data_IF_444615924788
#
_entry.id   IF_444615924788
#
_cell.length_a   1.000
_cell.length_b   1.000
_cell.length_c   1.000
_cell.angle_alpha   90.00
_cell.angle_beta   90.00
_cell.angle_gamma   90.00
#
_symmetry.space_group_name_H-M   'P 1'
#
loop_
_entity.id
_entity.type
_entity.pdbx_description
1 polymer ?
#
# COMPACT_ATOMS: atom_id res chain seq x y z
N UNK A 1 15.12 9.28 0.53
CA UNK A 1 15.71 9.21 1.77
C UNK A 1 17.61 9.98 1.47
N UNK A 2 17.60 10.63 2.57
CA UNK A 2 18.98 10.79 2.35
C UNK A 2 19.91 10.43 1.79
N UNK A 3 20.16 9.54 2.38
CA UNK A 3 21.48 8.31 2.32
C UNK A 3 21.61 8.03 0.56
N UNK A 4 19.97 7.48 0.57
CA UNK A 4 19.62 7.35 -1.03
C UNK A 4 20.38 8.38 -2.14
N UNK A 5 19.70 9.84 -1.68
CA UNK A 5 20.28 11.36 -2.74
C UNK A 5 21.31 11.28 -2.84
N UNK A 6 22.25 10.98 -1.18
CA UNK A 6 23.20 11.06 -0.76
C UNK A 6 24.34 10.50 -1.87
N UNK A 7 23.98 8.98 -2.17
CA UNK A 7 24.59 7.72 -2.74
C UNK A 7 24.44 8.26 -4.59
N UNK A 8 23.32 9.51 -4.46
CA UNK A 8 23.25 9.59 -6.33
C UNK A 8 22.88 8.30 -6.79
N UNK A 9 21.78 7.56 -5.90
CA UNK A 9 20.85 6.43 -6.16
C UNK A 9 19.78 6.87 -6.85
N UNK A 10 19.72 6.85 -8.16
CA UNK A 10 18.57 7.59 -9.30
C UNK A 10 17.47 6.27 -8.84
N UNK A 11 16.17 7.20 -8.69
CA UNK A 11 14.80 6.61 -8.58
C UNK A 11 14.02 6.79 -9.67
N UNK A 12 13.64 6.09 -10.59
CA UNK A 12 11.94 6.05 -10.69
C UNK A 12 11.18 6.30 -10.03
N UNK A 13 10.27 7.65 -10.66
CA UNK A 13 8.69 7.73 -10.09
C UNK A 13 7.79 7.48 -10.95
N UNK A 14 6.99 6.89 -10.70
CA UNK A 14 5.50 7.28 -11.32
C UNK A 14 4.58 7.87 -10.44
N UNK A 15 4.15 8.98 -11.31
CA UNK A 15 3.00 9.82 -10.20
C UNK A 15 1.83 9.41 -10.42
N UNK A 16 0.77 8.85 -9.61
CA UNK A 16 -0.66 9.01 -9.89
C UNK A 16 -1.78 9.82 -9.87
N UNK A 17 -0.72 11.08 -9.86
CA UNK A 17 -1.93 12.38 -9.75
C UNK A 17 -2.97 12.24 -8.85
N UNK A 18 -3.28 11.10 -7.60
CA UNK A 18 -3.63 11.29 -7.00
C UNK A 18 -3.26 11.49 -5.45
N UNK A 19 -3.85 11.54 -4.74
CA UNK A 19 -3.66 11.79 -3.23
C UNK A 19 -4.92 10.51 -2.61
N UNK A 20 -3.78 9.92 -0.98
CA UNK A 20 -4.40 9.32 -0.08
C UNK A 20 -4.93 10.06 0.67
N UNK A 21 -6.03 10.15 1.07
CA UNK A 21 -6.37 10.71 2.51
C UNK A 21 -6.75 9.48 3.30
N UNK A 22 -5.88 9.47 4.82
CA UNK A 22 -6.25 9.16 5.94
C UNK A 22 -6.56 9.25 7.11
N UNK A 23 -7.52 8.96 7.32
CA UNK A 23 -7.70 8.99 8.77
C UNK A 23 -8.33 8.16 9.77
N UNK A 24 -8.56 8.39 10.78
CA UNK A 24 -8.97 7.67 11.80
C UNK A 24 -10.62 7.81 11.77
N UNK A 25 -11.67 6.41 12.04
CA UNK A 25 -13.30 6.44 11.77
C UNK A 25 -13.49 5.99 13.27
N UNK A 26 -14.70 6.80 14.14
CA UNK A 26 -15.23 5.50 14.73
C UNK A 26 -16.69 5.39 14.28
N UNK A 27 -17.29 4.31 14.71
CA UNK A 27 -18.53 3.90 14.21
C UNK A 27 -19.67 2.88 15.22
N UNK A 28 -20.56 3.29 14.86
CA UNK A 28 -21.31 2.43 15.20
C UNK A 28 -21.87 1.03 16.27
N UNK A 29 -21.66 0.14 14.85
CA UNK A 29 -21.16 -0.82 14.83
C UNK A 29 -19.95 -1.92 14.70
N UNK A 30 -19.49 -2.84 15.80
CA UNK A 30 -18.20 -3.43 15.70
C UNK A 30 -17.61 -4.08 14.01
N UNK A 31 -16.77 -3.67 13.40
CA UNK A 31 -16.58 -4.30 12.48
C UNK A 31 -15.96 -5.73 12.23
N UNK A 32 -15.86 -6.33 13.38
CA UNK A 32 -15.75 -7.85 13.51
C UNK A 32 -14.12 -8.14 13.52
N UNK A 33 -13.08 -7.24 12.91
CA UNK A 33 -11.91 -7.65 12.86
C UNK A 33 -12.05 -7.71 10.56
N UNK A 34 -12.96 -7.22 10.06
CA UNK A 34 -13.39 -7.28 8.53
C UNK A 34 -12.42 -6.17 8.21
N UNK A 35 -11.76 -5.95 6.97
CA UNK A 35 -11.25 -4.78 6.14
C UNK A 35 -12.30 -5.05 4.99
N UNK A 36 -12.18 -3.90 4.45
CA UNK A 36 -13.38 -3.15 3.55
C UNK A 36 -12.00 -2.96 2.68
N UNK A 37 -12.48 -3.78 1.12
CA UNK A 37 -11.57 -2.39 0.01
C UNK A 37 -12.60 -2.40 -1.01
N UNK A 38 -12.92 -1.04 -1.66
CA UNK A 38 -13.61 -0.87 -2.63
C UNK A 38 -12.64 -0.09 -3.82
N UNK A 39 -12.94 -1.10 -5.02
CA UNK A 39 -12.37 0.03 -6.09
C UNK A 39 -13.52 0.71 -6.79
N UNK A 40 -13.00 2.16 -6.50
CA UNK A 40 -13.69 3.25 -7.28
C UNK A 40 -13.30 3.81 -8.05
N UNK A 41 -14.03 4.45 -9.01
CA UNK A 41 -13.58 5.22 -10.55
C UNK A 41 -11.97 5.92 -10.26
N UNK A 42 -12.39 6.50 -9.05
CA UNK A 42 -11.13 7.36 -8.85
C UNK A 42 -9.71 6.65 -8.01
N UNK A 43 -9.91 5.44 -7.57
CA UNK A 43 -8.82 4.20 -6.62
C UNK A 43 -9.28 4.08 -5.98
N UNK A 44 -8.98 3.12 -5.12
CA UNK A 44 -9.28 2.58 -3.87
C UNK A 44 -9.69 3.63 -2.63
N UNK A 45 -10.67 2.38 -1.88
CA UNK A 45 -11.22 3.27 -0.73
C UNK A 45 -11.27 2.10 0.02
N UNK A 46 -10.27 2.32 1.34
CA UNK A 46 -9.77 1.15 2.47
C UNK A 46 -10.87 0.81 3.51
N UNK A 47 -11.21 0.10 4.15
CA UNK A 47 -11.60 0.30 5.82
C UNK A 47 -10.89 -0.55 6.58
N UNK A 48 -9.82 -0.13 7.63
CA UNK A 48 -9.47 -1.08 8.34
C UNK A 48 -9.66 -0.91 9.69
N UNK A 49 -9.80 -2.09 10.57
CA UNK A 49 -10.22 -2.30 11.57
C UNK A 49 -8.81 -1.85 12.48
N UNK A 50 -9.10 -1.29 13.45
CA UNK A 50 -8.41 -0.95 14.26
C UNK A 50 -8.64 -1.47 15.57
N UNK A 51 -8.18 -1.26 16.91
CA UNK A 51 -7.85 -1.92 17.80
C UNK A 51 -8.87 -0.60 19.07
N UNK A 52 -9.82 -0.67 19.73
CA UNK A 52 -10.96 0.41 20.75
C UNK A 52 -9.26 0.89 21.55
N UNK A 53 -10.12 2.61 21.56
CA UNK A 53 -8.58 3.18 22.26
C UNK A 53 -9.90 3.94 23.50
N UNK A 54 -9.04 4.75 24.54
CA UNK A 54 -10.25 5.17 25.63
C UNK A 54 -11.26 6.20 24.62
N UNK A 55 -12.53 5.86 24.77
CA UNK A 55 -13.37 7.39 24.57
C UNK A 55 -13.98 6.24 22.55
N UNK A 56 -13.35 5.53 22.47
CA UNK A 56 -13.54 4.67 20.86
C UNK A 56 -14.08 3.40 20.74
N UNK A 57 -14.93 2.48 21.31
CA UNK A 57 -14.87 0.91 21.57
C UNK A 57 -14.58 0.32 20.08
N UNK A 58 -15.55 1.35 18.91
CA UNK A 58 -15.13 0.48 17.48
C UNK A 58 -14.51 1.74 16.70
N UNK A 59 -12.98 0.76 15.92
CA UNK A 59 -12.39 2.10 15.58
C UNK A 59 -12.08 1.75 14.30
N UNK A 60 -11.95 2.52 13.30
CA UNK A 60 -10.98 2.29 12.03
C UNK A 60 -10.20 3.08 11.53
N UNK A 61 -8.84 2.72 10.86
CA UNK A 61 -8.63 3.36 9.51
C UNK A 61 -9.07 3.57 8.14
N UNK A 62 -9.35 4.84 7.86
CA UNK A 62 -9.36 4.64 6.34
C UNK A 62 -8.31 5.58 5.92
N UNK A 63 -8.11 4.55 4.17
CA UNK A 63 -7.41 4.89 3.54
C UNK A 63 -8.31 5.31 2.13
N UNK A 64 -8.82 6.72 1.52
CA UNK A 64 -9.07 6.95 0.46
C UNK A 64 -8.44 7.51 -0.47
N UNK A 65 -7.97 7.04 -1.51
CA UNK A 65 -7.46 7.81 -2.80
C UNK A 65 -8.58 8.07 -4.00
N UNK A 66 -8.02 9.65 -4.38
CA UNK A 66 -8.73 10.37 -4.81
C UNK A 66 -7.97 10.85 -6.04
N UNK A 67 -8.41 12.15 -7.35
CA UNK A 67 -7.61 12.75 -7.95
C UNK A 67 -7.43 13.86 -6.86
N UNK A 68 -6.16 14.56 -7.24
CA UNK A 68 -5.06 15.72 -6.29
C UNK A 68 -6.24 16.69 -6.02
N UNK A 69 -6.97 17.33 -6.80
CA UNK A 69 -8.01 18.65 -6.37
C UNK A 69 -8.84 18.03 -5.80
N UNK A 70 -9.65 16.82 -6.06
CA UNK A 70 -11.06 16.45 -5.54
C UNK A 70 -10.14 16.03 -3.89
N UNK A 71 -9.49 15.25 -3.75
CA UNK A 71 -9.05 14.83 -2.49
C UNK A 71 -8.23 15.84 -1.45
N UNK A 72 -8.30 16.81 -2.24
CA UNK A 72 -7.82 18.55 -1.40
C UNK A 72 -9.14 18.95 -0.76
N UNK A 73 -10.13 19.12 -1.59
CA UNK A 73 -11.77 19.47 -1.14
C UNK A 73 -11.82 19.04 -0.26
N UNK A 74 -12.29 17.28 -0.38
CA UNK A 74 -12.52 15.95 0.69
C UNK A 74 -12.55 16.60 2.17
N UNK A 75 -10.68 16.13 1.90
CA UNK A 75 -10.22 16.64 3.25
C UNK A 75 -10.18 18.27 3.98
N UNK A 76 -10.96 18.64 3.38
CA UNK A 76 -11.09 20.45 3.49
C UNK A 76 -13.10 20.57 3.84
N UNK A 77 -13.72 19.28 3.64
CA UNK A 77 -14.88 19.47 4.42
C UNK A 77 -14.96 19.59 5.96
N UNK A 78 -16.33 19.99 6.29
CA UNK A 78 -16.71 19.98 7.77
C UNK A 78 -16.99 18.53 7.98
N UNK A 79 -16.65 18.31 9.36
CA UNK A 79 -16.53 16.81 9.67
C UNK A 79 -18.52 16.21 9.52
N UNK A 80 -19.14 16.80 9.53
CA UNK A 80 -20.64 16.02 9.12
C UNK A 80 -20.16 15.56 7.62
N UNK A 81 -19.96 16.85 6.94
CA UNK A 81 -20.20 16.47 5.11
C UNK A 81 -18.95 15.57 5.10
N UNK A 82 -17.38 15.34 5.49
CA UNK A 82 -16.50 14.38 5.46
C UNK A 82 -17.24 13.10 6.06
N UNK A 83 -17.50 12.40 7.15
CA UNK A 83 -18.37 11.76 7.74
C UNK A 83 -19.51 11.43 6.62
N UNK A 84 -20.16 11.85 6.16
CA UNK A 84 -21.10 11.60 4.90
C UNK A 84 -20.52 10.80 3.93
N UNK A 85 -19.54 11.76 3.32
CA UNK A 85 -18.67 10.84 2.11
C UNK A 85 -18.06 9.88 2.41
N UNK A 86 -17.68 9.52 3.59
CA UNK A 86 -16.95 7.72 3.89
C UNK A 86 -18.25 6.81 4.30
N UNK A 87 -19.67 7.57 4.60
CA UNK A 87 -20.20 6.25 4.64
C UNK A 87 -21.03 6.42 3.20
N UNK A 88 -21.24 7.22 2.55
CA UNK A 88 -21.43 7.04 1.06
C UNK A 88 -20.44 5.87 0.77
N UNK A 89 -19.10 5.87 1.05
CA UNK A 89 -18.00 4.95 -0.10
C UNK A 89 -18.22 3.46 0.61
N UNK A 90 -18.27 3.69 2.15
CA UNK A 90 -18.01 2.27 3.04
C UNK A 90 -19.18 1.58 2.97
N UNK A 91 -20.42 2.33 2.59
CA UNK A 91 -21.93 1.63 3.19
C UNK A 91 -22.19 1.33 4.66
N UNK A 92 -23.32 1.23 4.66
CA UNK A 92 -24.18 1.49 5.79
C UNK A 92 -23.84 0.66 6.99
N UNK A 93 -22.79 -0.51 6.76
CA UNK A 93 -22.52 -2.16 7.44
C UNK A 93 -22.19 -1.37 8.80
N UNK A 94 -21.06 -0.61 9.27
CA UNK A 94 -20.84 -0.12 10.19
C UNK A 94 -21.61 1.28 11.20
N UNK A 95 -22.93 1.25 10.33
CA UNK A 95 -23.85 2.39 10.73
C UNK A 95 -22.97 3.51 10.67
N UNK A 96 -23.39 4.44 11.63
CA UNK A 96 -22.94 6.22 11.87
C UNK A 96 -21.31 5.76 11.70
N UNK A 97 -20.99 7.27 11.03
CA UNK A 97 -19.33 7.10 11.10
C UNK A 97 -19.13 8.65 11.24
N UNK A 98 -18.01 9.16 12.46
CA UNK A 98 -17.10 10.12 12.49
C UNK A 98 -15.88 10.00 12.38
N UNK A 99 -15.19 10.78 12.16
CA UNK A 99 -13.81 10.50 11.80
C UNK A 99 -13.37 11.26 13.16
N UNK A 100 -12.33 11.02 13.04
CA UNK A 100 -11.61 11.20 14.73
C UNK A 100 -10.35 11.45 14.89
N UNK A 101 -9.98 12.86 15.31
CA UNK A 101 -8.18 13.52 15.42
C UNK A 101 -8.15 13.97 13.72
N UNK A 102 -6.83 13.80 13.57
CA UNK A 102 -6.78 14.89 11.77
C UNK A 102 -6.49 13.66 10.73
N UNK A 103 -7.34 14.41 10.11
CA UNK A 103 -7.17 14.28 8.61
C UNK A 103 -5.42 14.24 7.81
N UNK A 104 -4.74 13.39 7.03
CA UNK A 104 -4.05 13.35 6.79
C UNK A 104 -3.90 12.71 5.10
N UNK A 105 -3.24 13.99 4.67
CA UNK A 105 -3.74 13.75 2.91
C UNK A 105 -1.84 13.60 2.29
N UNK A 106 -1.73 12.59 1.73
CA UNK A 106 -0.16 12.62 0.53
C UNK A 106 -0.55 11.89 -0.67
N UNK A 107 0.82 12.56 -1.24
CA UNK A 107 0.54 12.36 -3.05
C UNK A 107 0.86 11.01 -3.27
N UNK A 108 0.05 10.21 -3.68
CA UNK A 108 0.49 8.83 -3.96
C UNK A 108 1.46 8.91 -5.59
N UNK A 109 2.36 7.70 -5.14
CA UNK A 109 2.92 7.44 -6.09
C UNK A 109 3.69 6.18 -6.16
N UNK A 110 4.01 5.52 -7.47
CA UNK A 110 5.13 4.31 -7.44
C UNK A 110 6.52 5.21 -7.12
N UNK A 111 7.60 4.41 -6.70
CA UNK A 111 8.59 4.67 -6.62
C UNK A 111 9.30 3.38 -6.61
N UNK A 112 10.55 2.90 -7.54
CA UNK A 112 12.03 2.12 -6.83
C UNK A 112 13.38 2.72 -7.40
N UNK A 113 14.08 2.25 -6.76
CA UNK A 113 15.35 2.51 -6.81
C UNK A 113 15.97 1.91 -7.81
N UNK A 114 16.97 2.44 -8.50
CA UNK A 114 17.90 1.82 -9.65
C UNK A 114 18.98 0.84 -9.16
N UNK A 115 19.29 1.11 -7.75
CA UNK A 115 20.19 -0.15 -7.14
C UNK A 115 19.84 -0.01 -5.79
N UNK A 116 19.75 -0.90 -5.20
CA UNK A 116 19.56 -1.09 -3.38
C UNK A 116 20.40 -1.40 -2.51
N UNK A 117 21.77 -0.88 -3.17
CA UNK A 117 22.72 -0.39 -2.50
C UNK A 117 23.78 0.30 -3.06
N UNK A 118 24.84 1.03 -1.83
CA UNK A 118 25.98 1.22 -2.55
C UNK A 118 27.60 0.69 -1.50
N UNK A 119 28.20 1.57 -1.75
CA UNK A 119 29.55 1.27 -0.92
C UNK A 119 29.16 1.30 0.30
N UNK A 120 28.79 0.57 1.31
CA UNK A 120 28.57 0.34 2.49
C UNK A 120 27.23 0.61 2.46
N UNK A 121 26.41 0.64 1.94
CA UNK A 121 25.60 1.34 2.42
C UNK A 121 24.12 0.06 1.74
N UNK A 122 23.20 -0.36 2.85
CA UNK A 122 21.84 -0.53 1.96
C UNK A 122 20.73 0.21 2.14
N UNK A 123 19.75 0.34 0.88
CA UNK A 123 18.62 0.46 1.12
C UNK A 123 17.24 -0.48 1.42
N UNK A 124 16.24 -0.09 2.06
CA UNK A 124 15.40 -1.05 2.79
C UNK A 124 14.04 -0.53 2.64
N UNK A 125 12.79 -1.30 2.39
CA UNK A 125 11.72 -0.45 2.13
C UNK A 125 11.33 1.21 1.65
N UNK A 126 10.61 1.76 2.47
CA UNK A 126 10.25 3.16 1.12
C UNK A 126 11.88 3.93 1.00
N UNK A 127 12.93 3.35 1.87
CA UNK A 127 14.17 4.12 0.84
C UNK A 127 14.64 3.74 -0.87
N UNK A 128 14.22 2.11 -0.99
CA UNK A 128 14.09 1.40 -1.94
C UNK A 128 13.28 1.47 -3.41
N UNK A 129 11.94 1.22 -2.30
CA UNK A 129 10.75 1.17 -3.09
C UNK A 129 9.32 1.89 -2.37
N UNK A 130 8.40 2.14 -3.37
CA UNK A 130 7.04 2.64 -2.91
C UNK A 130 6.83 2.11 -4.04
N UNK A 131 5.02 1.63 -3.06
CA UNK A 131 4.14 1.14 -4.38
C UNK A 131 2.78 1.74 -3.96
N UNK A 132 1.58 1.81 -4.93
CA UNK A 132 0.40 2.24 -4.22
C UNK A 132 0.08 1.60 -3.43
N UNK A 133 -0.69 2.14 -2.60
CA UNK A 133 -1.30 1.28 -1.22
C UNK A 133 -2.43 0.56 -1.36
N UNK A 134 -2.37 -0.18 -2.01
CA UNK A 134 -3.70 -1.19 -2.68
C UNK A 134 -3.18 -2.12 -1.36
N UNK A 135 -4.18 -2.59 -0.69
CA UNK A 135 -4.01 -4.03 0.75
C UNK A 135 -3.16 -3.40 1.47
N UNK A 136 -2.28 -2.24 2.09
CA UNK A 136 -1.44 -1.77 2.82
C UNK A 136 -0.38 -2.19 2.27
N UNK A 137 0.39 -2.84 1.65
CA UNK A 137 1.46 -3.89 1.52
C UNK A 137 2.75 -3.07 1.44
N UNK A 138 2.64 -1.95 1.40
CA UNK A 138 4.07 -0.90 1.26
C UNK A 138 5.18 -1.75 2.63
N UNK A 139 4.11 -1.06 3.97
CA UNK A 139 5.19 -2.05 5.15
C UNK A 139 5.34 -3.20 5.23
N UNK A 140 4.64 -4.73 4.82
CA UNK A 140 5.01 -5.73 4.38
C UNK A 140 6.10 -6.11 3.61
N UNK A 141 6.40 -4.94 2.56
CA UNK A 141 7.89 -4.64 1.47
C UNK A 141 8.64 -5.02 2.46
N UNK A 142 8.65 -3.66 3.38
CA UNK A 142 9.90 -2.93 3.93
C UNK A 142 10.44 -4.51 5.27
N UNK A 143 9.32 -5.20 5.67
CA UNK A 143 9.59 -6.23 6.57
C UNK A 143 10.17 -7.04 6.01
N UNK A 144 9.77 -7.57 4.73
CA UNK A 144 10.43 -8.33 3.81
C UNK A 144 12.38 -8.33 3.51
N UNK A 145 12.46 -6.88 3.18
CA UNK A 145 13.65 -6.49 2.92
C UNK A 145 14.53 -6.51 4.29
N UNK A 146 14.22 -6.27 5.47
CA UNK A 146 14.58 -6.13 6.53
C UNK A 146 15.25 -7.80 7.01
N UNK A 147 14.01 -8.64 6.54
CA UNK A 147 14.23 -9.81 6.93
C UNK A 147 15.39 -10.33 6.25
N UNK A 148 15.49 -10.51 4.93
CA UNK A 148 16.34 -10.79 3.74
C UNK A 148 17.90 -10.43 3.96
N UNK A 149 17.52 -9.08 4.26
CA UNK A 149 19.15 -8.51 4.71
C UNK A 149 20.19 -8.67 6.39
N UNK A 150 18.97 -8.93 7.12
CA UNK A 150 19.63 -9.66 8.47
C UNK A 150 19.79 -11.04 8.28
N UNK A 151 18.92 -12.12 7.32
CA UNK A 151 19.73 -13.50 7.40
C UNK A 151 20.87 -13.07 6.59
N UNK A 152 21.10 -12.29 5.64
CA UNK A 152 22.01 -12.45 4.84
C UNK A 152 23.51 -11.83 5.57
N UNK A 153 23.11 -10.87 6.64
CA UNK A 153 24.05 -10.42 7.57
C UNK A 153 24.63 -11.40 8.48
N UNK A 154 23.79 -11.90 9.46
CA UNK A 154 23.66 -13.01 10.23
C UNK A 154 24.93 -14.20 9.41
N UNK A 155 24.11 -14.52 8.45
CA UNK A 155 24.78 -15.77 7.50
C UNK A 155 26.62 -15.02 7.24
N UNK A 156 26.59 -14.37 6.71
CA UNK A 156 27.85 -13.01 6.00
C UNK A 156 29.13 -13.19 7.62
N UNK A 157 28.87 -13.03 8.88
CA UNK A 157 28.92 -12.93 10.12
C UNK A 157 29.67 -13.99 10.31
N UNK A 158 29.01 -15.18 10.43
CA UNK A 158 29.43 -16.50 10.83
C UNK A 158 30.25 -17.31 9.71
N UNK A 159 30.22 -16.52 8.86
CA UNK A 159 31.49 -17.33 7.44
C UNK A 159 32.62 -16.16 7.35
N UNK A 160 32.57 -14.93 8.39
CA UNK A 160 33.90 -13.64 8.73
C UNK A 160 33.64 -13.24 7.21
N UNK A 161 32.91 -12.67 6.63
CA UNK A 161 32.83 -11.89 5.55
C UNK A 161 32.73 -10.50 6.11
N UNK A 162 33.48 -9.58 5.40
CA UNK A 162 32.56 -8.31 5.04
C UNK A 162 30.90 -7.82 5.28
N UNK A 163 30.42 -7.77 6.02
CA UNK A 163 29.19 -7.56 6.02
C UNK A 163 28.45 -5.87 5.03
N UNK A 164 29.12 -5.21 5.22
CA UNK A 164 29.28 -3.87 4.12
C UNK A 164 29.80 -4.12 2.59
N UNK A 165 30.70 -5.44 2.36
CA UNK A 165 31.34 -5.82 1.40
C UNK A 165 30.34 -5.56 -0.26
N UNK A 166 30.53 -5.46 -0.80
CA UNK A 166 29.55 -5.57 -2.20
C UNK A 166 28.88 -7.16 -2.70
N UNK A 167 29.55 -8.19 -2.31
CA UNK A 167 29.04 -9.53 -2.03
C UNK A 167 27.55 -9.43 -1.79
N UNK A 168 28.20 -9.06 0.27
CA UNK A 168 26.77 -9.28 0.41
C UNK A 168 25.82 -8.40 0.21
N UNK A 169 26.02 -7.24 -0.15
CA UNK A 169 24.86 -6.41 -0.74
C UNK A 169 24.73 -6.35 -2.04
N UNK A 170 25.36 -7.11 -3.15
CA UNK A 170 24.40 -7.68 -4.42
C UNK A 170 24.11 -8.75 -3.97
N UNK A 171 24.05 -10.02 -2.96
CA UNK A 171 22.79 -11.02 -2.68
C UNK A 171 21.68 -10.37 -2.09
N UNK A 172 21.53 -9.23 -0.97
CA UNK A 172 20.70 -8.53 -0.83
C UNK A 172 19.98 -8.18 -2.02
N UNK A 173 20.42 -7.79 -3.06
CA UNK A 173 19.62 -6.91 -4.15
C UNK A 173 19.08 -7.65 -5.09
N UNK A 174 20.13 -8.98 -5.23
CA UNK A 174 19.54 -10.29 -6.05
C UNK A 174 18.15 -10.72 -5.32
N UNK A 175 18.14 -11.01 -3.88
CA UNK A 175 16.98 -11.88 -3.33
C UNK A 175 15.69 -10.44 -3.62
N UNK A 176 15.51 -9.27 -3.09
CA UNK A 176 14.75 -8.68 -3.08
C UNK A 176 14.09 -7.96 -3.66
N UNK A 177 15.43 -7.41 -5.18
CA UNK A 177 14.67 -6.50 -5.85
C UNK A 177 13.74 -7.28 -7.08
N UNK A 178 13.96 -8.35 -7.61
CA UNK A 178 12.52 -9.02 -8.42
C UNK A 178 11.61 -9.06 -8.00
N UNK A 179 11.32 -9.51 -6.76
CA UNK A 179 10.16 -9.77 -5.66
C UNK A 179 9.42 -8.06 -5.58
N UNK A 180 10.14 -7.32 -5.30
CA UNK A 180 9.90 -5.84 -5.22
C UNK A 180 9.15 -5.43 -6.37
N UNK A 181 9.87 -5.26 -7.62
CA UNK A 181 9.41 -5.19 -9.07
C UNK A 181 8.55 -5.98 -9.20
N UNK A 182 7.70 -7.07 -8.91
CA UNK A 182 7.35 -7.90 -9.35
C UNK A 182 5.67 -7.51 -8.89
N UNK A 183 5.89 -7.19 -7.46
CA UNK A 183 4.85 -6.67 -6.26
C UNK A 183 4.47 -5.12 -7.29
N UNK A 184 5.12 -4.25 -7.52
CA UNK A 184 5.35 -2.45 -7.86
C UNK A 184 4.33 -2.87 -9.24
N UNK A 185 5.19 -3.59 -10.44
CA UNK A 185 4.20 -4.26 -11.53
C UNK A 185 2.35 -4.22 -11.29
N UNK A 186 2.06 -5.52 -10.43
CA UNK A 186 1.36 -5.99 -10.13
C UNK A 186 0.56 -5.06 -9.46
N UNK A 187 0.57 -3.95 -8.38
CA UNK A 187 -0.30 -3.07 -7.87
C UNK A 187 -0.36 -1.62 -8.96
N UNK A 188 0.60 -1.84 -10.09
CA UNK A 188 0.43 -0.50 -11.13
C UNK A 188 -0.36 -0.90 -11.91
N UNK A 189 -0.47 -1.95 -12.03
CA UNK A 189 -1.70 -2.83 -13.40
C UNK A 189 -2.95 -2.85 -12.30
N UNK A 190 -2.86 -3.19 -11.16
CA UNK A 190 -4.41 -3.04 -10.48
C UNK A 190 -4.90 -1.70 -10.66
N UNK A 191 -4.21 -0.69 -10.19
CA UNK A 191 -4.47 0.67 -10.10
C UNK A 191 -5.10 0.91 -11.50
N UNK A 192 -4.30 0.72 -12.83
CA UNK A 192 -4.28 1.18 -14.06
C UNK A 192 -5.69 0.34 -14.44
N UNK A 193 -5.66 -0.52 -14.27
CA UNK A 193 -7.44 -1.51 -14.65
C UNK A 193 -8.36 -0.99 -14.04
N UNK A 194 -8.60 -0.63 -12.45
CA UNK A 194 -9.73 0.00 -11.88
C UNK A 194 -9.73 1.18 -12.00
N UNK A 195 -8.70 2.19 -12.18
CA UNK A 195 -8.83 4.09 -12.45
C UNK A 195 -8.97 4.26 -14.11
N UNK A 196 -9.07 3.60 -14.70
CA UNK A 196 -9.55 3.55 -16.38
C UNK A 196 -10.80 3.29 -16.59
N UNK A 197 -11.84 4.45 -17.05
CA UNK A 197 -12.67 4.75 -17.78
C UNK A 197 -12.82 4.42 -19.18
N UNK A 198 -11.77 3.83 -19.88
CA UNK A 198 -12.08 3.16 -21.10
C UNK A 198 -12.72 1.95 -21.17
N UNK A 199 -13.71 2.24 -21.62
CA UNK A 199 -15.25 1.07 -21.99
C UNK A 199 -14.69 -0.20 -21.91
N UNK A 200 -13.98 -0.82 -23.42
CA UNK A 200 -13.00 -1.47 -23.01
C UNK A 200 -12.30 -2.21 -22.01
N UNK A 201 -11.18 -2.16 -21.51
CA UNK A 201 -10.92 -1.92 -20.13
C UNK A 201 -11.58 -2.31 -19.16
N UNK A 202 -13.14 -1.83 -18.93
CA UNK A 202 -14.23 -2.16 -17.96
C UNK A 202 -14.53 -3.40 -18.41
N UNK A 203 -14.92 -3.58 -19.69
CA UNK A 203 -15.32 -4.88 -20.13
C UNK A 203 -14.33 -5.98 -19.90
N UNK A 204 -13.05 -5.50 -19.54
CA UNK A 204 -12.17 -6.89 -19.74
C UNK A 204 -12.09 -7.05 -17.93
N UNK A 205 -12.35 -6.07 -17.46
CA UNK A 205 -12.20 -6.08 -15.75
C UNK A 205 -13.43 -7.03 -15.20
N UNK A 206 -14.62 -6.51 -15.91
CA UNK A 206 -15.87 -7.03 -15.35
C UNK A 206 -15.97 -8.67 -15.50
N UNK A 207 -15.56 -8.89 -16.72
CA UNK A 207 -15.08 -10.21 -17.09
C UNK A 207 -14.35 -10.96 -15.91
N UNK A 208 -13.40 -9.99 -15.94
CA UNK A 208 -11.54 -10.69 -15.01
C UNK A 208 -12.24 -11.13 -13.98
N UNK A 209 -13.26 -10.08 -13.00
CA UNK A 209 -13.52 -10.20 -11.85
C UNK A 209 -14.25 -11.29 -11.60
N UNK A 210 -15.52 -11.17 -12.63
CA UNK A 210 -16.70 -12.32 -12.45
C UNK A 210 -15.90 -14.27 -12.91
N UNK A 211 -14.51 -14.32 -13.39
CA UNK A 211 -13.78 -15.26 -13.64
C UNK A 211 -13.13 -15.35 -12.62
N UNK A 212 -12.56 -14.96 -11.45
CA UNK A 212 -11.96 -14.68 -10.06
C UNK A 212 -13.18 -15.53 -9.23
N UNK A 213 -14.37 -14.43 -9.38
CA UNK A 213 -15.43 -15.16 -8.28
C UNK A 213 -15.43 -16.70 -8.39
N UNK A 214 -15.64 -16.37 -9.41
CA UNK A 214 -16.35 -18.12 -10.28
C UNK A 214 -15.26 -19.47 -9.85
N UNK A 215 -13.81 -18.87 -9.27
CA UNK A 215 -12.64 -20.10 -9.10
C UNK A 215 -12.43 -19.82 -7.75
N UNK A 216 -12.79 -20.80 -7.16
CA UNK A 216 -12.19 -20.60 -5.65
C UNK A 216 -10.61 -21.02 -5.37
N UNK A 217 -10.23 -21.66 -6.23
CA UNK A 217 -9.03 -21.85 -6.25
C UNK A 217 -7.96 -20.73 -6.52
N UNK A 218 -8.60 -19.52 -7.38
CA UNK A 218 -7.37 -18.64 -8.25
C UNK A 218 -8.02 -17.26 -7.05
N UNK A 219 -9.27 -17.32 -6.29
CA UNK A 219 -9.25 -16.72 -4.88
C UNK A 219 -7.87 -17.33 -3.70
N UNK A 220 -8.53 -17.81 -3.42
CA UNK A 220 -6.67 -18.35 -2.24
C UNK A 220 -5.50 -18.96 -2.57
N UNK A 221 -5.05 -18.51 -4.12
CA UNK A 221 -3.98 -18.07 -4.54
C UNK A 221 -3.56 -16.74 -4.01
N UNK A 222 -4.53 -15.81 -4.53
CA UNK A 222 -4.76 -14.21 -4.41
C UNK A 222 -4.79 -13.89 -3.20
N UNK A 223 -5.46 -14.53 -2.16
CA UNK A 223 -5.02 -14.39 -0.68
C UNK A 223 -4.22 -14.83 -0.08
N UNK A 224 -3.70 -15.88 -0.05
CA UNK A 224 -2.04 -16.28 0.24
C UNK A 224 -1.22 -15.59 0.02
N UNK A 225 -1.50 -15.06 -1.56
CA UNK A 225 -0.38 -14.05 -1.80
C UNK A 225 -0.54 -12.73 -1.17
N UNK A 226 -2.03 -12.31 -1.22
CA UNK A 226 -1.88 -11.14 -0.01
C UNK A 226 -2.16 -10.87 1.23
N UNK A 227 -1.21 -11.73 1.49
CA UNK A 227 -1.13 -12.72 3.03
C UNK A 227 0.20 -12.35 3.03
N UNK A 228 1.30 -12.84 2.08
CA UNK A 228 2.65 -13.02 2.06
C UNK A 228 3.09 -14.28 2.37
N UNK A 229 2.22 -15.40 1.98
CA UNK A 229 2.45 -16.81 2.02
C UNK A 229 2.74 -17.09 0.66
#
# INVERSE_FOLDING_TARGET
>A
SALRDQARIAVTRLPYHQRGIVCAVTHERPHHNRALEHFLPAGPFAQLPMAPTAGHANLSAIVWSEDEGVAQRMAALPDAAFAHEIQRRMGDWLGRVTPVGRRWTYPLSAQYAQRYFDTRLALVGDSAHGIHPIAGQGLNLGFRDVTALSDLLIAAHERGEDLGGPQVLRRYQARCRPANMLMLAATDMLERLFGNDNPLLRGARDVGLAAVHRMPALRRAFVRHAMGL
#
